data_IF_089230018776
#
_entry.id   IF_089230018776
#
_cell.length_a   1.000
_cell.length_b   1.000
_cell.length_c   1.000
_cell.angle_alpha   90.00
_cell.angle_beta   90.00
_cell.angle_gamma   90.00
#
_symmetry.space_group_name_H-M   'P 1'
#
loop_
_entity.id
_entity.type
_entity.pdbx_description
1 polymer ?
#
# COMPACT_ATOMS: atom_id res chain seq x y z
N UNK A 1 4.90 -10.73 22.34
CA UNK A 1 4.10 -10.55 22.62
C UNK A 1 3.57 -9.19 22.28
N UNK A 2 2.20 -8.82 22.55
CA UNK A 2 1.69 -7.41 22.03
C UNK A 2 1.77 -7.00 23.40
N UNK A 3 2.23 -5.61 24.01
CA UNK A 3 2.39 -5.25 25.29
C UNK A 3 1.02 -4.81 25.28
N UNK A 4 0.55 -5.24 26.58
CA UNK A 4 -1.47 -4.83 26.53
C UNK A 4 -1.26 -3.10 27.50
N UNK A 5 0.20 -2.55 27.27
CA UNK A 5 -0.47 -1.36 28.13
C UNK A 5 0.76 -0.06 27.52
N UNK A 6 0.30 -0.18 26.10
CA UNK A 6 0.24 0.98 25.41
C UNK A 6 -0.13 2.38 25.84
N UNK A 7 0.09 3.45 25.92
CA UNK A 7 -0.23 3.92 26.40
C UNK A 7 -1.31 4.75 25.34
N UNK A 8 -2.42 4.75 25.20
CA UNK A 8 -3.42 5.54 23.94
C UNK A 8 -2.61 7.14 24.13
N UNK A 9 -2.52 6.96 22.66
CA UNK A 9 -1.86 8.89 22.36
C UNK A 9 -2.89 9.58 22.43
N UNK A 10 -2.08 10.32 23.60
CA UNK A 10 -2.99 11.46 24.05
C UNK A 10 -3.75 12.23 22.90
N UNK A 11 -5.08 13.41 23.51
CA UNK A 11 -5.67 14.04 22.89
C UNK A 11 -4.27 15.54 21.78
N UNK A 12 -3.25 15.45 22.78
CA UNK A 12 -2.55 16.60 22.22
C UNK A 12 -1.41 15.90 21.24
N UNK A 13 -1.17 14.50 21.31
CA UNK A 13 -0.50 14.31 20.36
C UNK A 13 -1.55 14.03 18.58
N UNK A 14 -2.78 13.93 19.18
CA UNK A 14 -3.45 13.88 17.73
C UNK A 14 -3.52 15.40 17.17
N UNK A 15 -3.68 16.10 17.64
CA UNK A 15 -3.65 17.74 17.25
C UNK A 15 -2.24 17.76 16.64
N UNK A 16 -0.95 17.74 16.96
CA UNK A 16 -0.06 17.80 16.35
C UNK A 16 0.27 16.81 15.21
N UNK A 17 0.11 15.90 14.86
CA UNK A 17 -0.34 15.16 13.97
C UNK A 17 -1.03 15.93 12.93
N UNK A 18 -2.28 16.42 13.36
CA UNK A 18 -3.66 17.08 12.23
C UNK A 18 -2.80 18.33 11.70
N UNK A 19 -2.13 18.54 12.90
CA UNK A 19 -0.89 20.24 12.21
C UNK A 19 0.25 19.64 11.16
N UNK A 20 0.56 18.54 11.06
CA UNK A 20 1.44 18.04 10.57
C UNK A 20 1.26 17.80 9.16
N UNK A 21 0.02 16.68 9.65
CA UNK A 21 -0.50 16.49 8.62
C UNK A 21 -1.08 17.65 7.20
N UNK A 22 -1.61 18.60 7.83
CA UNK A 22 -2.26 20.04 6.92
C UNK A 22 -0.85 21.12 6.85
N UNK A 23 -0.06 20.87 7.54
CA UNK A 23 1.11 21.34 6.84
C UNK A 23 1.99 20.75 5.38
N UNK A 24 1.86 19.66 5.58
CA UNK A 24 2.32 18.85 4.53
C UNK A 24 1.73 18.97 3.21
N UNK A 25 0.22 19.02 3.55
CA UNK A 25 -0.75 19.15 2.05
C UNK A 25 -0.87 20.96 1.70
N UNK A 26 -0.13 21.82 2.43
CA UNK A 26 -0.61 22.77 2.07
C UNK A 26 0.74 23.50 1.48
N UNK A 27 1.90 22.78 1.64
CA UNK A 27 3.10 22.58 0.92
C UNK A 27 2.96 22.19 -0.55
N UNK A 28 2.25 21.26 -1.18
CA UNK A 28 1.98 21.20 -2.38
C UNK A 28 0.85 21.72 -3.10
N UNK A 29 0.68 22.17 -3.79
CA UNK A 29 -0.42 23.19 -5.36
C UNK A 29 -1.36 21.68 -5.17
N UNK A 30 -2.57 22.24 -5.46
CA UNK A 30 -3.66 20.86 -5.75
C UNK A 30 -3.10 20.17 -6.72
N UNK A 31 -2.97 20.82 -7.98
CA UNK A 31 -2.89 20.74 -9.46
C UNK A 31 -1.73 19.66 -9.51
N UNK A 32 -0.89 19.81 -8.36
CA UNK A 32 0.53 18.92 -8.41
C UNK A 32 -0.05 17.61 -7.86
N UNK A 33 -0.33 17.84 -6.96
CA UNK A 33 -0.99 16.43 -5.96
C UNK A 33 -0.90 15.27 -6.62
N UNK A 34 -0.11 14.20 -6.65
CA UNK A 34 -0.15 13.21 -7.58
C UNK A 34 -0.80 12.36 -6.38
N UNK A 35 -1.21 11.16 -6.95
CA UNK A 35 -1.30 9.80 -5.74
C UNK A 35 -0.62 9.43 -5.19
N UNK A 36 0.52 9.30 -5.77
CA UNK A 36 1.84 8.64 -4.96
C UNK A 36 2.30 9.75 -4.02
N UNK A 37 1.80 10.88 -4.18
CA UNK A 37 2.83 11.77 -3.12
C UNK A 37 1.99 12.07 -2.11
N UNK A 38 0.47 12.03 -2.35
CA UNK A 38 -0.92 11.76 -1.18
C UNK A 38 -0.45 10.48 -0.43
N UNK A 39 0.26 9.55 -1.25
CA UNK A 39 0.15 8.01 -0.22
C UNK A 39 1.58 8.66 0.45
N UNK A 40 2.72 9.10 -0.04
CA UNK A 40 4.08 9.47 0.89
C UNK A 40 3.80 10.39 2.22
N UNK A 41 2.81 11.19 1.90
CA UNK A 41 2.62 12.20 2.97
C UNK A 41 1.69 11.29 4.17
N UNK A 42 0.83 10.77 3.76
CA UNK A 42 0.22 9.73 4.68
C UNK A 42 0.90 8.58 5.05
N UNK A 43 1.70 7.89 4.85
CA UNK A 43 3.09 7.49 5.26
C UNK A 43 3.33 7.81 6.61
N UNK A 44 4.66 9.02 5.94
CA UNK A 44 4.95 9.56 6.85
C UNK A 44 4.20 9.90 8.38
N UNK A 45 3.23 10.28 8.02
CA UNK A 45 2.31 11.34 8.98
C UNK A 45 1.62 9.80 9.96
N UNK A 46 1.57 8.87 9.14
CA UNK A 46 0.28 8.13 9.87
C UNK A 46 0.40 6.39 9.83
N UNK A 47 1.70 6.20 9.12
CA UNK A 47 2.53 5.13 9.70
C UNK A 47 2.20 3.87 11.20
N UNK A 48 2.61 5.36 12.18
CA UNK A 48 2.28 4.97 14.14
C UNK A 48 1.14 5.47 14.43
N UNK A 49 0.11 5.91 13.89
CA UNK A 49 -1.26 6.45 14.38
C UNK A 49 -2.07 5.42 14.41
N UNK A 50 -2.68 4.16 15.34
CA UNK A 50 -3.55 3.44 15.21
C UNK A 50 -4.70 3.34 14.27
N UNK A 51 -4.99 2.46 13.80
CA UNK A 51 -6.49 2.47 12.83
C UNK A 51 -7.84 2.31 13.72
N UNK A 52 -7.85 1.85 14.78
CA UNK A 52 -8.95 1.70 15.56
C UNK A 52 -8.17 2.62 17.40
N UNK A 53 -9.01 3.35 17.64
CA UNK A 53 -9.28 3.73 19.45
C UNK A 53 -10.14 2.99 20.30
N UNK A 54 -10.93 1.93 19.84
CA UNK A 54 -12.32 1.46 20.14
C UNK A 54 -11.50 0.51 21.91
N UNK A 55 -11.77 0.54 22.65
CA UNK A 55 -11.78 -0.28 24.08
C UNK A 55 -12.39 -1.78 23.62
N UNK A 56 -10.78 -2.46 23.89
CA UNK A 56 -11.04 -4.22 23.64
C UNK A 56 -10.29 -4.43 22.03
N UNK A 57 -9.88 -3.47 21.35
CA UNK A 57 -9.35 -4.14 20.03
C UNK A 57 -8.05 -3.80 20.39
N UNK A 58 -7.25 -4.60 19.42
CA UNK A 58 -5.79 -4.48 19.78
C UNK A 58 -5.29 -3.72 18.54
N UNK A 59 -4.86 -2.41 18.83
CA UNK A 59 -3.93 -1.39 17.81
C UNK A 59 -3.08 -1.64 17.41
N UNK A 60 -2.88 -2.71 16.60
CA UNK A 60 -1.61 -3.12 16.13
C UNK A 60 -1.71 -3.00 14.42
N UNK A 61 -2.52 -2.39 14.20
CA UNK A 61 -3.02 -1.80 12.29
C UNK A 61 -2.59 -0.39 12.39
N UNK A 62 -1.75 0.16 11.65
CA UNK A 62 -1.60 1.38 11.21
C UNK A 62 -2.86 2.23 10.61
N UNK A 63 -2.90 3.53 10.82
CA UNK A 63 -4.11 3.93 9.60
C UNK A 63 -3.64 4.08 8.67
N UNK A 64 -2.12 4.34 8.11
CA UNK A 64 -1.89 4.84 6.69
C UNK A 64 -1.87 3.13 6.05
N UNK A 65 -1.75 2.32 6.82
CA UNK A 65 -2.01 0.98 5.86
C UNK A 65 -4.09 0.60 6.35
N UNK A 66 -4.67 0.49 7.13
CA UNK A 66 -6.05 0.79 6.56
C UNK A 66 -6.71 1.52 5.55
N UNK A 67 -6.21 2.72 5.24
CA UNK A 67 -6.15 3.74 4.86
C UNK A 67 -5.96 3.19 3.05
N UNK A 68 -4.51 3.00 3.15
CA UNK A 68 -4.12 2.50 1.96
C UNK A 68 -4.99 1.41 1.52
N UNK A 69 -5.28 0.38 2.19
CA UNK A 69 -5.36 -0.54 1.58
C UNK A 69 -7.26 -0.68 1.38
N UNK A 70 -7.91 0.18 2.00
CA UNK A 70 -8.98 0.64 1.82
C UNK A 70 -9.11 1.36 0.48
N UNK A 71 -8.45 2.17 0.01
CA UNK A 71 -8.11 2.55 -1.33
C UNK A 71 -8.28 1.91 -2.14
N UNK A 72 -6.95 0.67 -2.28
CA UNK A 72 -6.71 -0.59 -3.14
C UNK A 72 -8.15 -1.24 -3.51
N UNK A 73 -8.64 -1.10 -2.61
CA UNK A 73 -10.42 -2.24 -2.52
C UNK A 73 -11.40 -1.19 -3.54
N UNK A 74 -11.28 -0.02 -3.11
CA UNK A 74 -11.98 1.22 -3.51
C UNK A 74 -11.90 1.35 -4.86
N UNK A 75 -10.85 1.77 -5.90
CA UNK A 75 -10.11 1.37 -6.96
C UNK A 75 -10.28 0.72 -7.44
N UNK A 76 -9.68 -0.94 -7.44
CA UNK A 76 -10.39 -2.03 -7.99
C UNK A 76 -11.64 -2.19 -8.21
N UNK A 77 -12.91 -2.08 -7.20
CA UNK A 77 -14.24 -2.48 -6.88
C UNK A 77 -14.49 -1.01 -8.05
N UNK A 78 -14.08 0.12 -8.28
CA UNK A 78 -14.63 0.77 -9.06
C UNK A 78 -14.21 0.47 -10.23
N UNK A 79 -13.20 -0.09 -10.86
CA UNK A 79 -12.88 -0.40 -12.06
C UNK A 79 -13.63 -1.32 -12.61
N UNK A 80 -14.01 -2.36 -11.59
CA UNK A 80 -14.38 -3.94 -12.08
C UNK A 80 -15.92 -2.95 -12.43
N UNK A 81 -16.44 -2.43 -11.50
CA UNK A 81 -18.19 -1.91 -11.76
C UNK A 81 -18.26 -1.04 -12.92
N UNK A 82 -17.20 -0.15 -13.32
CA UNK A 82 -17.07 0.63 -14.83
C UNK A 82 -16.97 -0.24 -15.83
N UNK A 83 -16.10 -1.33 -16.12
CA UNK A 83 -15.77 -2.51 -16.89
C UNK A 83 -17.00 -3.23 -17.32
N UNK A 84 -17.67 -3.15 -16.28
CA UNK A 84 -19.17 -3.98 -16.44
C UNK A 84 -20.45 -3.08 -16.54
N UNK A 85 -20.05 -2.10 -16.72
CA UNK A 85 -21.30 -1.18 -16.87
C UNK A 85 -21.93 -1.04 -15.66
N UNK A 86 -21.51 -1.01 -14.64
CA UNK A 86 -22.74 -0.91 -13.03
C UNK A 86 -22.48 0.75 -12.54
N UNK A 87 -23.46 1.41 -13.36
CA UNK A 87 -23.80 2.80 -12.67
C UNK A 87 -24.12 3.21 -11.08
N UNK A 88 -25.06 2.03 -10.89
CA UNK A 88 -25.64 2.36 -9.52
C UNK A 88 -24.84 1.16 -8.48
N UNK A 89 -23.69 1.92 -8.05
CA UNK A 89 -22.48 1.84 -6.72
C UNK A 89 -22.94 1.72 -5.81
N UNK A 90 -24.06 2.00 -4.82
CA UNK A 90 -24.36 2.16 -3.90
C UNK A 90 -25.57 0.97 -3.90
N UNK A 91 -26.17 0.38 -4.66
CA UNK A 91 -27.03 -0.64 -5.19
C UNK A 91 -25.83 -2.13 -5.12
N UNK A 92 -24.58 -1.77 -5.65
CA UNK A 92 -23.97 -2.89 -6.06
C UNK A 92 -23.44 -2.82 -4.59
N UNK A 93 -22.70 -1.66 -4.05
CA UNK A 93 -21.60 -2.29 -2.77
C UNK A 93 -22.37 -2.33 -1.92
N UNK A 94 -23.85 -1.81 -1.32
CA UNK A 94 -24.49 -1.89 0.50
C UNK A 94 -25.58 -2.31 -0.07
N UNK A 95 -26.70 -1.96 -1.00
CA UNK A 95 -27.89 -2.61 -0.84
C UNK A 95 -27.74 -4.07 -1.34
N UNK A 96 -27.16 -4.90 -2.48
CA UNK A 96 -26.84 -6.04 -2.54
C UNK A 96 -25.17 -6.61 -2.10
N UNK A 97 -24.59 -5.90 -1.13
CA UNK A 97 -22.95 -6.10 -0.93
C UNK A 97 -22.89 -7.16 -0.27
N UNK A 98 -23.61 -8.04 0.44
CA UNK A 98 -23.89 -9.25 0.92
C UNK A 98 -23.92 -10.37 -0.24
N UNK A 99 -24.76 -10.13 -1.45
CA UNK A 99 -24.65 -11.37 -2.72
C UNK A 99 -23.43 -10.93 -3.43
N UNK A 100 -23.06 -9.67 -3.69
CA UNK A 100 -21.93 -9.02 -4.66
C UNK A 100 -20.61 -9.52 -3.96
N UNK A 101 -20.35 -9.62 -2.64
CA UNK A 101 -19.23 -10.36 -2.38
C UNK A 101 -18.66 -11.84 -2.51
N UNK A 102 -19.79 -12.74 -3.25
CA UNK A 102 -19.42 -13.64 -3.51
C UNK A 102 -19.28 -13.91 -5.04
N UNK A 103 -18.80 -12.87 -5.41
CA UNK A 103 -18.18 -12.23 -6.94
C UNK A 103 -16.83 -12.33 -6.96
N UNK A 104 -16.09 -12.94 -8.03
CA UNK A 104 -14.92 -12.08 -8.41
C UNK A 104 -14.58 -11.38 -8.89
N UNK A 105 -14.84 -10.23 -7.97
CA UNK A 105 -14.68 -8.54 -8.26
C UNK A 105 -13.03 -8.44 -7.97
N UNK A 106 -12.60 -9.01 -7.00
CA UNK A 106 -11.14 -8.67 -6.89
C UNK A 106 -10.22 -9.56 -7.20
N UNK A 107 -8.79 -9.11 -8.26
CA UNK A 107 -7.73 -10.44 -8.36
C UNK A 107 -6.76 -9.62 -7.46
N UNK A 108 -6.00 -10.85 -7.19
CA UNK A 108 -4.95 -10.67 -5.75
C UNK A 108 -3.86 -11.12 -6.87
N UNK A 109 -2.66 -10.17 -7.22
CA UNK A 109 -1.61 -10.74 -7.86
C UNK A 109 -0.21 -10.56 -7.04
N UNK A 110 0.52 -11.81 -7.24
CA UNK A 110 1.66 -12.19 -6.99
C UNK A 110 2.55 -12.62 -7.97
N UNK A 111 3.79 -11.97 -7.59
CA UNK A 111 5.06 -12.52 -8.29
C UNK A 111 6.54 -12.54 -7.63
N UNK A 112 7.10 -13.10 -8.30
CA UNK A 112 8.51 -13.90 -7.20
C UNK A 112 9.20 -13.77 -7.97
N UNK A 113 10.58 -13.38 -8.01
CA UNK A 113 11.79 -13.62 -8.77
C UNK A 113 12.79 -14.79 -8.42
N UNK A 114 12.66 -16.18 -9.57
CA UNK A 114 13.18 -16.89 -8.98
C UNK A 114 14.95 -16.45 -9.09
N UNK A 115 15.48 -17.14 -8.48
CA UNK A 115 17.37 -17.40 -8.80
C UNK A 115 17.74 -15.96 -7.56
N UNK A 116 16.89 -15.17 -7.69
CA UNK A 116 17.83 -14.13 -6.68
C UNK A 116 19.63 -14.47 -5.64
N UNK A 117 18.97 -15.62 -4.93
CA UNK A 117 19.97 -15.57 -4.23
C UNK A 117 21.28 -16.30 -4.96
N UNK A 118 20.88 -16.97 -5.83
CA UNK A 118 22.23 -17.35 -6.89
C UNK A 118 22.73 -16.36 -7.63
N UNK A 119 21.40 -15.41 -8.18
CA UNK A 119 22.79 -13.73 -8.48
C UNK A 119 23.22 -13.14 -7.60
N UNK A 120 22.96 -13.17 -6.37
CA UNK A 120 23.47 -12.28 -4.95
C UNK A 120 24.87 -12.69 -4.81
N UNK A 121 24.64 -13.74 -4.31
CA UNK A 121 26.04 -15.03 -3.72
C UNK A 121 27.02 -15.49 -4.91
N UNK A 122 26.59 -15.12 -6.07
CA UNK A 122 27.69 -15.43 -7.16
C UNK A 122 28.50 -14.11 -6.95
N UNK A 123 29.53 -14.19 -6.12
CA UNK A 123 30.49 -12.83 -5.45
C UNK A 123 31.71 -13.49 -5.86
N UNK A 124 32.87 -12.86 -5.66
CA UNK A 124 34.25 -13.01 -5.95
C UNK A 124 34.39 -12.86 -4.39
N UNK A 125 35.73 -13.61 -3.32
CA UNK A 125 36.21 -12.90 -2.33
C UNK A 125 36.44 -11.49 -2.32
N UNK A 126 37.10 -11.14 -2.79
CA UNK A 126 37.68 -10.09 -2.62
C UNK A 126 36.64 -8.64 -3.26
N UNK A 127 35.84 -8.21 -2.24
CA UNK A 127 35.02 -6.77 -2.72
C UNK A 127 33.80 -7.47 -2.80
N UNK A 128 33.31 -8.24 -2.04
CA UNK A 128 32.20 -9.24 -2.05
C UNK A 128 31.32 -8.30 -1.12
N UNK A 129 31.37 -7.69 -0.27
CA UNK A 129 30.53 -6.67 0.21
C UNK A 129 29.60 -5.35 -0.54
N UNK A 130 30.74 -4.89 -1.40
CA UNK A 130 30.63 -3.69 -1.89
C UNK A 130 29.30 -4.35 -3.52
N UNK A 131 29.87 -5.69 -4.34
CA UNK A 131 28.97 -6.44 -4.87
C UNK A 131 27.70 -6.83 -4.57
N UNK A 132 27.38 -7.56 -3.25
CA UNK A 132 26.62 -7.59 -2.42
C UNK A 132 25.65 -6.87 -2.91
N UNK A 133 25.86 -5.60 -2.29
CA UNK A 133 24.95 -3.73 -2.21
C UNK A 133 24.77 -4.02 -3.55
N UNK A 134 25.48 -3.73 -4.30
CA UNK A 134 25.23 -3.11 -5.60
C UNK A 134 24.27 -4.21 -6.28
N UNK A 135 24.14 -5.54 -6.34
CA UNK A 135 23.42 -6.69 -6.68
C UNK A 135 22.07 -6.19 -5.47
N UNK A 136 22.04 -6.19 -4.93
CA UNK A 136 20.74 -6.42 -4.17
C UNK A 136 20.11 -5.18 -4.36
N UNK A 137 21.30 -4.13 -4.39
CA UNK A 137 20.31 -2.51 -5.14
C UNK A 137 19.41 -2.83 -6.31
N UNK A 138 20.39 -3.15 -7.45
CA UNK A 138 20.25 -3.62 -8.24
C UNK A 138 18.67 -4.12 -8.77
N UNK A 139 18.44 -5.39 -8.21
CA UNK A 139 17.61 -6.19 -8.10
C UNK A 139 16.09 -5.69 -7.31
N UNK A 140 16.24 -4.39 -6.79
CA UNK A 140 15.37 -3.93 -6.00
C UNK A 140 14.59 -2.90 -6.67
N UNK A 141 15.87 -2.27 -7.91
CA UNK A 141 15.35 -1.07 -8.65
C UNK A 141 14.67 -1.80 -9.89
N UNK A 142 15.36 -2.77 -10.17
CA UNK A 142 14.08 -4.10 -11.58
C UNK A 142 12.94 -4.50 -11.03
N UNK A 143 12.90 -4.71 -9.55
CA UNK A 143 11.61 -4.75 -9.12
C UNK A 143 10.90 -3.60 -9.22
N UNK A 144 11.15 -2.55 -8.33
CA UNK A 144 10.31 -1.46 -8.56
C UNK A 144 10.07 -0.47 -9.88
N UNK A 145 10.82 -1.03 -10.82
CA UNK A 145 10.25 -0.70 -12.09
C UNK A 145 9.41 -1.54 -12.93
N UNK A 146 9.24 -3.28 -12.54
CA UNK A 146 8.38 -3.81 -13.13
C UNK A 146 7.32 -3.29 -12.26
N UNK A 147 6.97 -3.16 -10.97
CA UNK A 147 5.99 -2.74 -10.14
C UNK A 147 5.00 -1.43 -10.82
N UNK A 148 6.05 -0.35 -11.02
CA UNK A 148 5.65 0.36 -11.76
C UNK A 148 4.84 0.37 -13.37
N UNK A 149 5.72 -0.60 -14.08
CA UNK A 149 5.07 -0.86 -15.33
C UNK A 149 3.74 -1.55 -15.53
N UNK A 150 3.12 -2.74 -14.24
CA UNK A 150 2.58 -3.10 -13.98
C UNK A 150 1.50 -2.19 -13.75
N UNK A 151 1.52 -1.06 -12.63
CA UNK A 151 0.53 -0.75 -12.35
C UNK A 151 0.04 0.53 -13.20
N UNK A 152 0.78 0.97 -14.21
CA UNK A 152 0.38 1.84 -15.42
C UNK A 152 -0.56 1.29 -16.08
N UNK A 153 0.07 -0.13 -16.40
CA UNK A 153 -0.84 -0.74 -17.83
C UNK A 153 -1.88 -1.26 -17.36
N UNK A 154 -2.15 -1.43 -16.17
CA UNK A 154 -3.09 -1.57 -15.26
C UNK A 154 -4.44 -0.12 -14.67
N UNK A 155 -3.67 0.61 -15.13
CA UNK A 155 -3.98 2.09 -14.81
C UNK A 155 -4.43 1.64 -13.20
N UNK A 156 -3.59 1.44 -12.34
CA UNK A 156 -3.67 1.26 -10.47
C UNK A 156 -2.54 2.35 -10.27
N UNK A 157 -2.96 2.45 -9.10
CA UNK A 157 -2.18 3.48 -8.14
C UNK A 157 -1.20 2.23 -6.77
N UNK A 158 -0.25 3.30 -6.84
CA UNK A 158 0.45 2.88 -5.57
C UNK A 158 -0.34 2.11 -4.15
N UNK A 159 -1.52 2.61 -4.04
CA UNK A 159 -2.18 2.51 -3.29
C UNK A 159 -2.18 1.00 -3.13
N UNK A 160 -2.76 0.10 -4.66
CA UNK A 160 -3.18 -1.01 -5.00
C UNK A 160 -1.81 -2.30 -4.83
N UNK A 161 -0.18 -0.96 -4.73
CA UNK A 161 1.00 -2.61 -4.33
C UNK A 161 0.32 -2.71 -2.42
N UNK A 162 0.35 -4.04 -2.65
CA UNK A 162 0.07 -4.36 -1.08
C UNK A 162 1.10 -4.24 -0.03
N UNK A 163 2.14 -4.86 -0.50
CA UNK A 163 3.88 -5.66 -0.25
C UNK A 163 4.66 -5.06 -1.25
N UNK A 164 5.92 -4.96 -1.44
CA UNK A 164 7.04 -5.13 -2.43
C UNK A 164 8.38 -5.68 -1.04
N UNK A 165 9.20 -6.94 -1.24
CA UNK A 165 10.44 -7.10 -0.46
C UNK A 165 10.74 -8.15 -0.96
N UNK A 166 12.13 -8.10 -0.66
CA UNK A 166 12.85 -10.02 -0.96
C UNK A 166 12.87 -10.32 -2.22
N UNK A 167 12.44 -9.89 -2.87
CA UNK A 167 12.13 -10.05 -4.52
C UNK A 167 10.97 -10.25 -5.26
N UNK A 168 9.74 -10.06 -3.98
CA UNK A 168 8.55 -10.56 -4.45
C UNK A 168 8.03 -9.41 -4.05
N UNK A 169 6.50 -8.97 -4.79
CA UNK A 169 5.26 -8.30 -4.11
C UNK A 169 3.94 -8.87 -4.17
N UNK A 170 2.98 -7.81 -4.15
CA UNK A 170 1.60 -8.45 -3.70
C UNK A 170 1.25 -6.93 -4.37
N UNK A 171 0.06 -7.20 -5.06
CA UNK A 171 -0.90 -6.12 -5.76
C UNK A 171 -2.39 -6.56 -5.57
N UNK A 172 -3.00 -6.05 -5.77
CA UNK A 172 -4.78 -5.63 -5.77
C UNK A 172 -5.26 -4.98 -6.93
N UNK A 173 -6.26 -6.11 -8.01
CA UNK A 173 -6.55 -5.19 -9.48
C UNK A 173 -8.05 -5.67 -9.19
N UNK A 174 -8.77 -5.10 -10.28
CA UNK A 174 -10.05 -5.67 -10.84
C UNK A 174 -9.69 -7.08 -11.13
N UNK A 175 -10.77 -7.87 -11.29
CA UNK A 175 -10.97 -9.26 -11.81
C UNK A 175 -11.51 -8.71 -13.34
#
# INVERSE_FOLDING_TARGET
MPVADRPLASRGKYAEIVEKLSANFKEIPPQEMKGNELLRILEDTLSYVPSSTAKGEVCDISLFDHVKITAAVASSLLRYMQQHGIADYKNFCCTRGLENRKKDTLLFISADFSGIQKFIYRVQTKGAMRMLRGRSFYLAMVMEHIIDEILEKLSLSRANLIYSGGGHFYMMADN
#
